data_IF_573314675194
#
_entry.id   IF_573314675194
#
_cell.length_a   1.000
_cell.length_b   1.000
_cell.length_c   1.000
_cell.angle_alpha   90.00
_cell.angle_beta   90.00
_cell.angle_gamma   90.00
#
_symmetry.space_group_name_H-M   'P 1'
#
loop_
_entity.id
_entity.type
_entity.pdbx_description
1 polymer ?
#
# COMPACT_ATOMS: atom_id res chain seq x y z
N UNK A 1 -35.76 40.54 9.66
CA UNK A 1 -34.32 40.57 8.91
C UNK A 1 -33.68 39.12 10.10
N UNK A 2 -34.30 38.38 10.54
CA UNK A 2 -33.56 37.51 11.88
C UNK A 2 -33.34 36.55 11.99
N UNK A 3 -34.35 36.23 11.19
CA UNK A 3 -34.77 34.23 11.08
C UNK A 3 -33.76 33.91 9.94
N UNK A 4 -33.77 34.38 9.26
CA UNK A 4 -32.80 33.75 7.90
C UNK A 4 -30.93 33.72 7.84
N UNK A 5 -30.57 34.13 9.24
CA UNK A 5 -29.27 33.80 9.81
C UNK A 5 -29.10 32.82 10.43
N UNK A 6 -29.82 32.31 10.87
CA UNK A 6 -29.83 30.97 11.75
C UNK A 6 -29.96 29.91 10.90
N UNK A 7 -31.11 29.79 10.07
CA UNK A 7 -30.83 28.54 9.31
C UNK A 7 -29.63 28.32 8.48
N UNK A 8 -28.84 29.60 7.89
CA UNK A 8 -27.36 29.58 7.34
C UNK A 8 -26.52 28.94 8.26
N UNK A 9 -26.70 29.21 9.69
CA UNK A 9 -25.59 28.83 10.63
C UNK A 9 -25.82 26.95 10.87
N UNK A 10 -27.24 26.39 10.42
CA UNK A 10 -27.61 25.19 10.72
C UNK A 10 -27.04 24.21 10.10
N UNK A 11 -26.78 24.53 8.82
CA UNK A 11 -26.58 23.83 7.19
C UNK A 11 -25.14 23.32 7.46
N UNK A 12 -24.32 25.06 7.89
CA UNK A 12 -22.62 24.78 7.85
C UNK A 12 -22.11 23.67 9.36
N UNK A 13 -23.03 23.90 10.14
CA UNK A 13 -22.73 22.58 11.18
C UNK A 13 -23.34 20.87 10.78
N UNK A 14 -23.78 21.06 10.08
CA UNK A 14 -23.81 19.26 9.72
C UNK A 14 -22.74 19.01 8.12
N UNK A 15 -21.74 19.85 8.31
CA UNK A 15 -21.03 19.01 7.02
C UNK A 15 -20.89 17.55 7.43
N UNK A 16 -21.78 16.63 7.25
CA UNK A 16 -21.17 15.57 7.64
C UNK A 16 -19.55 14.97 6.36
N UNK A 17 -18.78 14.66 7.37
CA UNK A 17 -17.66 14.34 6.88
C UNK A 17 -17.74 13.18 5.68
N UNK A 18 -17.98 13.31 4.65
CA UNK A 18 -17.83 12.02 4.08
C UNK A 18 -16.62 11.40 3.96
N UNK A 19 -16.37 10.91 5.55
CA UNK A 19 -15.29 9.55 5.42
C UNK A 19 -15.86 8.88 4.32
N UNK A 20 -14.81 8.69 3.12
CA UNK A 20 -15.09 7.46 1.47
C UNK A 20 -15.12 6.44 2.59
N UNK A 21 -15.90 5.46 2.85
CA UNK A 21 -16.01 4.35 3.78
C UNK A 21 -15.16 3.52 3.63
N UNK A 22 -14.31 2.72 4.78
CA UNK A 22 -13.55 1.91 3.85
C UNK A 22 -13.56 0.71 3.94
N UNK A 23 -13.95 0.26 2.61
CA UNK A 23 -14.56 -1.11 2.15
C UNK A 23 -13.74 -2.30 2.20
N UNK A 24 -13.14 -2.83 3.42
CA UNK A 24 -12.49 -3.79 3.60
C UNK A 24 -12.82 -5.13 2.79
N UNK A 25 -14.42 -5.33 2.90
CA UNK A 25 -14.75 -6.77 2.51
C UNK A 25 -14.62 -7.37 0.81
N UNK A 26 -13.71 -8.07 0.44
CA UNK A 26 -14.19 -8.60 -0.55
C UNK A 26 -15.54 -9.64 -1.22
N UNK A 27 -15.74 -9.06 -2.14
CA UNK A 27 -17.22 -9.17 -2.89
C UNK A 27 -16.86 -10.91 -3.81
N UNK A 28 -16.94 -11.92 -3.67
CA UNK A 28 -17.48 -13.31 -3.94
C UNK A 28 -18.44 -13.48 -4.54
N UNK A 29 -17.91 -13.74 -6.09
CA UNK A 29 -18.62 -13.79 -7.00
C UNK A 29 -19.57 -12.32 -7.53
N UNK A 30 -18.61 -11.50 -7.43
CA UNK A 30 -19.37 -10.81 -8.29
C UNK A 30 -17.94 -9.82 -8.80
N UNK A 31 -18.50 -9.24 -9.85
CA UNK A 31 -18.05 -8.38 -11.09
C UNK A 31 -17.44 -6.92 -11.06
N UNK A 32 -16.90 -6.05 -11.23
CA UNK A 32 -16.62 -4.66 -11.20
C UNK A 32 -16.14 -4.59 -12.70
N UNK A 33 -17.34 -4.78 -14.05
CA UNK A 33 -16.96 -4.36 -15.27
C UNK A 33 -16.23 -3.44 -16.20
N UNK A 34 -15.55 -3.63 -16.63
CA UNK A 34 -15.11 -2.66 -17.67
C UNK A 34 -13.66 -1.63 -16.60
N UNK A 35 -13.53 -0.46 -17.69
CA UNK A 35 -12.56 0.38 -16.38
C UNK A 35 -11.14 -0.19 -15.66
N UNK A 36 -10.80 -0.77 -16.59
CA UNK A 36 -9.46 -1.71 -16.32
C UNK A 36 -8.18 -0.82 -16.64
N UNK A 37 -7.64 -0.04 -15.86
CA UNK A 37 -6.03 0.44 -15.97
C UNK A 37 -4.84 -0.86 -16.32
N UNK A 38 -5.13 -1.57 -15.35
CA UNK A 38 -3.86 -2.38 -15.59
C UNK A 38 -4.01 -3.77 -15.22
N UNK A 39 -3.97 -4.96 -16.46
CA UNK A 39 -3.92 -6.12 -15.56
C UNK A 39 -3.05 -6.96 -15.05
N UNK A 40 -2.21 -7.28 -14.36
CA UNK A 40 -1.46 -8.33 -13.57
C UNK A 40 -2.27 -10.19 -13.74
N UNK A 41 -0.88 -10.85 -13.06
CA UNK A 41 -1.10 -12.24 -12.31
C UNK A 41 -0.97 -11.70 -10.98
N UNK A 42 -2.19 -12.29 -10.03
CA UNK A 42 -2.03 -12.73 -8.70
C UNK A 42 -2.63 -13.86 -8.31
N UNK A 43 -2.44 -14.28 -7.51
CA UNK A 43 -2.11 -16.01 -6.97
C UNK A 43 -3.76 -15.88 -5.91
N UNK A 44 -4.08 -15.24 -5.67
CA UNK A 44 -5.36 -15.04 -4.73
C UNK A 44 -6.04 -13.33 -4.97
N UNK A 45 -7.08 -13.32 -4.00
CA UNK A 45 -8.05 -12.05 -3.86
C UNK A 45 -6.98 -10.78 -3.04
N UNK A 46 -6.66 -11.45 -2.16
CA UNK A 46 -5.70 -10.60 -1.00
C UNK A 46 -4.87 -9.89 -1.63
N UNK A 47 -3.60 -10.38 -2.38
CA UNK A 47 -2.66 -9.76 -3.34
C UNK A 47 -2.92 -8.82 -4.43
N UNK A 48 -4.27 -9.41 -5.36
CA UNK A 48 -5.03 -8.61 -5.95
C UNK A 48 -5.52 -7.07 -5.47
N UNK A 49 -5.66 -7.35 -4.27
CA UNK A 49 -5.77 -5.72 -3.46
C UNK A 49 -4.95 -5.31 -2.60
N UNK A 50 -3.76 -5.83 -2.70
CA UNK A 50 -2.76 -5.37 -2.25
C UNK A 50 -2.37 -4.70 -3.37
N UNK A 51 -2.01 -5.34 -4.64
CA UNK A 51 -1.68 -4.18 -5.86
C UNK A 51 -2.53 -3.59 -6.51
N UNK A 52 -3.87 -3.30 -5.89
CA UNK A 52 -4.81 -1.94 -6.37
C UNK A 52 -4.29 -1.12 -5.19
N UNK A 53 -3.80 -1.09 -3.94
CA UNK A 53 -3.66 -0.35 -2.76
C UNK A 53 -2.60 0.12 -3.43
N UNK A 54 -1.44 -0.52 -3.73
CA UNK A 54 0.03 -0.37 -3.91
C UNK A 54 -0.09 0.80 -5.70
N UNK A 55 -1.16 0.55 -6.51
CA UNK A 55 -1.35 0.76 -7.48
C UNK A 55 -1.78 2.60 -7.43
N UNK A 56 -1.36 3.57 -7.99
CA UNK A 56 -1.51 5.05 -7.86
C UNK A 56 -2.94 5.20 -8.05
N UNK A 57 -3.35 4.97 -9.10
CA UNK A 57 -4.41 4.97 -10.06
C UNK A 57 -5.67 3.88 -9.75
N UNK A 58 -5.76 2.99 -9.35
CA UNK A 58 -6.27 1.64 -8.79
C UNK A 58 -7.60 2.05 -7.59
N UNK A 59 -8.66 2.06 -7.77
CA UNK A 59 -9.96 2.63 -7.07
C UNK A 59 -10.62 1.09 -6.05
N UNK A 60 -10.39 -0.07 -7.52
CA UNK A 60 -10.91 -1.14 -7.01
C UNK A 60 -10.32 -2.37 -7.79
N UNK A 61 -10.91 -3.04 -7.74
CA UNK A 61 -10.12 -4.77 -8.82
C UNK A 61 -11.16 -5.64 -8.81
N UNK A 62 -10.93 -6.22 -9.77
CA UNK A 62 -11.57 -7.73 -10.13
C UNK A 62 -10.08 -8.93 -10.71
N UNK A 63 -10.70 -9.75 -9.48
CA UNK A 63 -9.84 -10.97 -9.40
C UNK A 63 -10.37 -12.63 -10.25
N UNK A 64 -9.82 -12.54 -11.30
CA UNK A 64 -10.51 -13.80 -11.45
C UNK A 64 -9.78 -15.20 -11.18
N UNK A 65 -10.84 -16.18 -10.20
CA UNK A 65 -9.87 -17.20 -9.80
C UNK A 65 -9.41 -18.27 -10.19
N UNK A 66 -8.55 -19.45 -9.32
CA UNK A 66 -7.92 -20.38 -10.09
C UNK A 66 -9.30 -21.36 -10.86
N UNK A 67 -10.25 -21.13 -10.13
CA UNK A 67 -11.19 -22.38 -10.68
C UNK A 67 -12.15 -22.02 -11.86
N UNK A 68 -11.54 -20.81 -12.46
CA UNK A 68 -12.38 -20.06 -13.78
C UNK A 68 -12.32 -20.80 -14.62
N UNK A 69 -13.21 -21.73 -15.76
CA UNK A 69 -13.32 -22.27 -16.38
C UNK A 69 -13.68 -22.04 -18.31
N UNK A 70 -13.80 -20.35 -18.39
CA UNK A 70 -14.80 -20.25 -19.57
C UNK A 70 -13.45 -19.90 -20.40
N UNK A 71 -12.62 -19.41 -20.08
CA UNK A 71 -11.07 -19.03 -20.94
C UNK A 71 -9.47 -19.20 -20.07
N UNK A 72 -8.52 -18.52 -20.49
CA UNK A 72 -7.30 -18.85 -20.22
C UNK A 72 -7.17 -17.54 -19.04
N UNK A 73 -8.38 -16.95 -18.04
CA UNK A 73 -7.67 -16.15 -17.83
C UNK A 73 -7.51 -16.18 -16.22
N UNK A 74 -7.52 -17.50 -15.85
CA UNK A 74 -7.18 -18.09 -14.54
C UNK A 74 -6.07 -16.67 -13.61
N UNK A 75 -6.20 -16.67 -12.48
CA UNK A 75 -5.06 -15.67 -11.91
C UNK A 75 -5.27 -14.29 -12.25
N UNK A 76 -5.88 -13.82 -13.40
CA UNK A 76 -5.91 -12.33 -13.77
C UNK A 76 -6.66 -11.27 -12.57
N UNK A 77 -5.99 -10.47 -12.64
CA UNK A 77 -5.83 -9.30 -11.16
C UNK A 77 -6.35 -8.39 -12.21
N UNK A 78 -7.35 -7.61 -12.46
CA UNK A 78 -7.51 -6.39 -13.08
C UNK A 78 -7.85 -4.80 -11.97
N UNK A 79 -7.04 -3.96 -12.39
CA UNK A 79 -6.56 -3.29 -11.45
C UNK A 79 -7.72 -1.74 -12.39
N UNK A 80 -8.63 -0.99 -11.54
CA UNK A 80 -9.72 -0.63 -12.12
C UNK A 80 -9.60 0.81 -11.50
N UNK A 81 -9.99 1.90 -12.65
CA UNK A 81 -10.33 3.79 -11.88
C UNK A 81 -11.44 3.95 -12.76
N UNK A 82 -12.42 4.62 -12.10
CA UNK A 82 -13.54 5.40 -12.40
C UNK A 82 -13.45 6.92 -11.94
N UNK A 83 -13.75 8.02 -12.51
CA UNK A 83 -13.89 9.54 -12.19
C UNK A 83 -14.95 9.38 -11.17
N UNK A 84 -15.45 8.76 -11.05
CA UNK A 84 -16.90 8.64 -9.91
C UNK A 84 -16.13 8.08 -8.65
N UNK A 85 -15.23 7.36 -8.97
CA UNK A 85 -14.74 6.86 -7.43
C UNK A 85 -14.85 5.29 -7.33
N UNK A 86 -16.88 5.15 -8.13
CA UNK A 86 -17.34 3.81 -7.76
C UNK A 86 -17.29 2.99 -9.02
N UNK A 87 -17.50 1.97 -9.08
CA UNK A 87 -17.80 1.04 -10.15
C UNK A 87 -18.74 1.22 -10.77
N UNK A 88 -18.85 1.35 -12.22
CA UNK A 88 -19.93 1.81 -12.94
C UNK A 88 -21.24 0.83 -13.25
N UNK A 89 -20.99 -0.43 -13.02
CA UNK A 89 -21.79 -1.68 -13.01
C UNK A 89 -21.17 -2.39 -11.84
N UNK A 90 -22.00 -2.82 -11.45
CA UNK A 90 -21.92 -4.08 -10.41
C UNK A 90 -22.62 -5.33 -10.57
N UNK A 91 -21.93 -6.34 -11.38
CA UNK A 91 -22.78 -7.95 -11.82
C UNK A 91 -22.30 -9.36 -10.92
N UNK A 92 -23.17 -9.83 -10.27
CA UNK A 92 -23.13 -11.69 -9.79
C UNK A 92 -22.33 -11.99 -11.14
N UNK A 93 -20.98 -12.65 -11.16
CA UNK A 93 -20.89 -13.45 -11.46
C UNK A 93 -20.03 -14.80 -10.98
N UNK A 94 -19.90 -15.87 -11.05
CA UNK A 94 -18.97 -17.03 -10.38
C UNK A 94 -17.59 -17.01 -11.22
N UNK A 95 -16.93 -17.51 -10.21
CA UNK A 95 -15.88 -17.57 -10.49
C UNK A 95 -14.64 -16.04 -10.02
N UNK A 96 -15.42 -15.16 -9.48
CA UNK A 96 -14.32 -13.72 -9.88
C UNK A 96 -14.48 -13.14 -8.57
N UNK A 97 -13.61 -12.55 -8.21
CA UNK A 97 -13.42 -11.72 -6.74
C UNK A 97 -13.40 -10.36 -6.53
N UNK A 98 -14.30 -9.11 -6.41
CA UNK A 98 -13.76 -8.02 -6.57
C UNK A 98 -13.43 -7.11 -4.96
N UNK A 99 -13.03 -6.24 -5.26
CA UNK A 99 -13.03 -5.74 -3.60
C UNK A 99 -12.31 -3.95 -3.98
N UNK A 100 -12.23 -3.13 -3.13
CA UNK A 100 -11.85 -1.80 -2.97
C UNK A 100 -10.33 -1.67 -2.87
N UNK A 101 -9.53 -0.47 -3.37
CA UNK A 101 -8.53 -0.19 -2.85
C UNK A 101 -8.38 0.10 -1.42
N UNK A 102 -7.59 -0.50 -0.27
CA UNK A 102 -7.63 0.24 0.67
C UNK A 102 -6.86 1.53 1.26
N UNK A 103 -6.83 1.97 0.49
CA UNK A 103 -5.88 3.76 0.36
C UNK A 103 -5.97 4.58 1.41
N UNK A 104 -7.87 4.71 1.57
CA UNK A 104 -8.89 5.20 2.27
C UNK A 104 -9.04 4.99 3.87
N UNK A 105 -8.57 3.92 4.16
CA UNK A 105 -8.46 3.04 5.28
C UNK A 105 -7.69 3.42 6.03
N UNK A 106 -7.95 4.76 6.63
CA UNK A 106 -6.97 5.61 8.24
C UNK A 106 -6.90 4.91 9.21
N UNK A 107 -7.35 3.99 9.30
CA UNK A 107 -7.10 3.03 11.03
C UNK A 107 -6.39 2.18 10.93
N UNK A 108 -5.42 1.98 12.11
CA UNK A 108 -4.24 1.10 11.99
C UNK A 108 -4.57 -0.50 12.34
N UNK A 109 -5.76 -0.71 11.32
CA UNK A 109 -5.94 -2.52 11.27
C UNK A 109 -5.14 -2.88 11.06
N UNK A 110 -4.90 -4.42 11.64
CA UNK A 110 -4.10 -5.04 11.71
C UNK A 110 -3.56 -5.56 10.52
N UNK A 111 -2.04 -5.30 9.89
CA UNK A 111 -1.56 -5.70 8.76
C UNK A 111 -1.46 -6.97 8.25
N UNK A 112 -2.46 -6.58 7.10
CA UNK A 112 -2.94 -8.65 7.18
C UNK A 112 -1.68 -8.97 5.83
N UNK A 113 -1.08 -9.62 6.98
CA UNK A 113 0.56 -10.23 5.70
C UNK A 113 -0.41 -11.25 4.67
N UNK A 114 0.73 -11.14 3.25
CA UNK A 114 0.50 -12.43 2.45
C UNK A 114 1.20 -13.48 3.04
N UNK A 115 0.14 -14.85 3.90
CA UNK A 115 1.08 -15.62 4.41
C UNK A 115 0.28 -17.16 3.93
N UNK A 116 -0.12 -16.89 3.03
CA UNK A 116 -0.59 -18.24 1.86
C UNK A 116 0.63 -18.61 1.07
N UNK A 117 0.50 -19.86 1.55
CA UNK A 117 1.30 -20.80 0.54
C UNK A 117 0.30 -21.47 -0.64
N UNK A 118 0.55 -21.70 -1.67
CA UNK A 118 -0.19 -22.47 -2.65
C UNK A 118 0.75 -23.29 -3.29
N UNK A 119 0.57 -24.30 -2.93
CA UNK A 119 0.48 -25.83 -3.06
C UNK A 119 -0.11 -25.64 -4.77
N UNK A 120 0.86 -26.84 -5.36
CA UNK A 120 0.77 -27.09 -6.96
C UNK A 120 0.77 -25.74 -7.43
N UNK A 121 1.13 -24.90 -7.70
CA UNK A 121 1.21 -23.38 -8.17
C UNK A 121 2.54 -22.91 -8.45
N UNK A 122 3.04 -22.71 -9.17
CA UNK A 122 4.37 -22.03 -9.30
C UNK A 122 4.44 -20.31 -9.85
N UNK A 123 5.54 -19.47 -9.12
CA UNK A 123 5.09 -18.22 -9.78
C UNK A 123 6.66 -18.37 -10.65
N UNK A 124 6.53 -18.60 -11.55
CA UNK A 124 7.21 -18.57 -12.83
C UNK A 124 8.42 -17.56 -13.00
N UNK A 125 9.62 -17.20 -13.24
CA UNK A 125 10.39 -15.80 -13.64
C UNK A 125 10.67 -15.40 -12.33
N UNK A 126 10.82 -14.09 -12.68
CA UNK A 126 11.98 -13.24 -11.70
C UNK A 126 12.61 -13.81 -10.33
N UNK A 127 13.65 -15.32 -11.52
CA UNK A 127 14.61 -15.69 -10.04
C UNK A 127 15.79 -15.07 -10.43
N UNK A 128 16.29 -14.55 -9.05
CA UNK A 128 17.45 -14.32 -9.21
C UNK A 128 18.68 -14.88 -8.04
N UNK A 129 17.90 -16.01 -7.49
CA UNK A 129 19.10 -17.11 -6.73
C UNK A 129 18.61 -18.64 -6.40
N UNK A 130 19.08 -19.06 -6.47
CA UNK A 130 18.31 -20.91 -5.85
C UNK A 130 19.47 -21.77 -5.26
N UNK A 131 18.59 -22.21 -3.93
CA UNK A 131 19.59 -23.10 -2.86
C UNK A 131 18.67 -24.47 -2.60
N UNK A 132 19.15 -25.36 -1.92
CA UNK A 132 18.24 -26.49 -1.40
C UNK A 132 18.25 -26.15 -0.23
N UNK A 133 16.32 -26.49 -0.09
CA UNK A 133 15.88 -26.56 1.71
C UNK A 133 15.41 -27.71 1.95
N UNK A 134 15.11 -28.40 3.05
CA UNK A 134 14.15 -29.15 3.93
C UNK A 134 12.70 -29.02 2.74
N UNK A 135 12.28 -28.31 2.77
CA UNK A 135 10.71 -28.39 2.37
C UNK A 135 10.28 -26.74 1.97
N UNK A 136 9.17 -26.36 1.93
CA UNK A 136 8.56 -24.61 1.70
C UNK A 136 8.72 -23.89 2.92
N UNK A 137 9.23 -24.35 3.93
CA UNK A 137 8.59 -23.56 5.25
C UNK A 137 10.29 -23.21 5.02
N UNK A 138 11.28 -23.77 5.24
CA UNK A 138 12.09 -23.77 5.38
C UNK A 138 12.61 -22.36 4.09
N UNK A 139 11.91 -22.68 2.94
CA UNK A 139 12.33 -21.80 1.62
C UNK A 139 11.57 -20.09 2.03
N UNK A 140 10.24 -20.43 2.83
CA UNK A 140 9.95 -18.97 3.05
C UNK A 140 10.77 -18.61 4.14
N UNK A 141 10.55 -19.01 4.78
CA UNK A 141 12.07 -18.43 6.02
C UNK A 141 13.39 -17.92 5.32
N UNK A 142 13.79 -18.46 4.97
CA UNK A 142 15.11 -18.30 4.09
C UNK A 142 14.72 -17.02 2.87
N UNK A 143 13.71 -16.62 2.25
CA UNK A 143 13.12 -15.55 1.27
C UNK A 143 12.94 -14.59 2.34
N UNK A 144 12.22 -14.74 3.82
CA UNK A 144 11.90 -13.89 4.42
C UNK A 144 13.14 -13.19 5.51
N UNK A 145 14.21 -13.83 5.19
CA UNK A 145 15.55 -13.54 5.50
C UNK A 145 16.16 -12.72 4.87
N UNK A 146 16.23 -13.05 3.56
CA UNK A 146 17.05 -12.57 2.34
C UNK A 146 16.40 -10.83 2.35
N UNK A 147 17.26 -10.05 2.16
CA UNK A 147 16.26 -8.38 2.07
C UNK A 147 15.80 -7.95 0.71
N UNK A 148 16.37 -8.87 -0.39
CA UNK A 148 16.18 -8.58 -1.76
C UNK A 148 14.52 -9.52 -2.01
N UNK A 149 14.48 -10.73 -1.57
CA UNK A 149 13.50 -11.88 -1.80
C UNK A 149 12.14 -11.12 -1.24
N UNK A 150 11.24 -11.45 -2.46
CA UNK A 150 9.56 -11.02 -1.93
C UNK A 150 8.88 -12.31 -2.52
N UNK A 151 8.96 -12.93 -3.15
CA UNK A 151 8.29 -14.48 -3.11
C UNK A 151 9.28 -15.41 -3.77
N UNK A 152 9.07 -16.35 -3.51
CA UNK A 152 9.25 -17.86 -3.42
C UNK A 152 8.67 -18.99 -4.50
N UNK A 153 9.29 -20.05 -4.95
CA UNK A 153 8.71 -21.48 -5.22
C UNK A 153 9.66 -22.34 -4.81
N UNK A 154 9.53 -23.46 -4.64
CA UNK A 154 9.70 -24.42 -3.77
C UNK A 154 9.36 -25.84 -4.51
N UNK A 155 10.25 -26.74 -5.15
CA UNK A 155 9.82 -27.83 -5.84
C UNK A 155 10.23 -29.06 -4.27
N UNK A 156 8.58 -29.50 -4.81
CA UNK A 156 9.10 -30.44 -3.52
C UNK A 156 9.22 -31.83 -3.87
N UNK A 157 9.11 -33.20 -3.23
CA UNK A 157 9.32 -34.52 -3.69
C UNK A 157 8.82 -35.10 -4.40
N UNK A 158 7.31 -34.66 -5.13
CA UNK A 158 6.59 -35.18 -6.12
C UNK A 158 7.23 -34.50 -7.21
N UNK A 159 7.87 -33.36 -7.11
CA UNK A 159 8.51 -32.79 -8.62
C UNK A 159 8.89 -33.78 -9.71
N UNK A 160 8.49 -33.80 -11.03
CA UNK A 160 8.85 -35.11 -11.58
C UNK A 160 10.55 -34.90 -12.27
N UNK A 161 11.17 -34.13 -11.70
CA UNK A 161 12.97 -34.44 -12.38
C UNK A 161 13.37 -34.59 -10.67
N UNK A 162 13.66 -35.62 -10.78
CA UNK A 162 14.58 -35.53 -8.90
C UNK A 162 15.67 -34.42 -8.92
N UNK A 163 16.27 -34.33 -9.43
CA UNK A 163 17.62 -33.27 -9.81
C UNK A 163 17.31 -31.68 -9.60
N UNK A 164 15.48 -31.56 -9.32
CA UNK A 164 15.60 -30.50 -9.29
C UNK A 164 14.31 -30.50 -8.32
N UNK A 165 14.22 -31.68 -7.43
CA UNK A 165 13.25 -31.85 -5.77
C UNK A 165 14.45 -30.51 -5.29
N UNK A 166 13.73 -30.38 -3.54
CA UNK A 166 14.27 -29.45 -2.54
C UNK A 166 15.07 -28.14 -3.53
N UNK A 167 14.79 -27.80 -3.87
CA UNK A 167 15.26 -26.83 -4.92
C UNK A 167 14.49 -25.68 -4.53
N UNK A 168 14.40 -24.59 -4.01
CA UNK A 168 14.56 -23.22 -3.63
C UNK A 168 14.72 -22.11 -4.31
N UNK A 169 14.01 -21.33 -4.86
CA UNK A 169 14.05 -20.66 -5.70
C UNK A 169 13.90 -18.38 -5.26
N UNK A 170 14.41 -17.71 -5.15
CA UNK A 170 14.35 -16.80 -4.13
C UNK A 170 14.02 -15.91 -5.65
N UNK A 171 13.18 -15.40 -5.46
CA UNK A 171 12.20 -14.39 -6.80
C UNK A 171 12.03 -12.95 -6.39
N UNK A 172 12.35 -11.66 -7.25
CA UNK A 172 12.51 -10.36 -6.95
C UNK A 172 11.79 -9.69 -8.03
N UNK A 173 10.82 -9.26 -8.10
CA UNK A 173 10.70 -8.05 -8.87
C UNK A 173 10.22 -5.98 -7.93
N UNK A 174 11.23 -5.51 -9.22
CA UNK A 174 11.42 -3.62 -8.75
C UNK A 174 10.21 -3.34 -8.75
N UNK A 175 9.56 -3.56 -9.21
CA UNK A 175 8.02 -2.68 -9.22
C UNK A 175 6.84 -2.37 -8.42
N UNK A 176 6.26 -4.16 -8.77
CA UNK A 176 5.35 -4.49 -7.28
C UNK A 176 5.81 -5.95 -7.45
N UNK A 177 5.59 -6.81 -6.23
CA UNK A 177 6.35 -8.12 -5.89
C UNK A 177 4.85 -9.22 -6.10
N UNK A 178 4.44 -8.75 -7.84
CA UNK A 178 3.56 -9.79 -8.56
C UNK A 178 4.31 -10.67 -9.19
N UNK A 179 4.35 -11.92 -8.84
CA UNK A 179 4.62 -13.12 -10.00
C UNK A 179 4.38 -12.76 -11.43
N UNK A 180 5.61 -12.50 -12.35
CA UNK A 180 5.31 -12.45 -13.92
C UNK A 180 4.50 -13.66 -14.34
N UNK A 181 4.21 -14.98 -13.97
CA UNK A 181 3.46 -15.97 -14.28
C UNK A 181 2.92 -17.02 -12.82
N UNK A 182 1.92 -17.01 -12.92
CA UNK A 182 1.05 -17.68 -12.01
C UNK A 182 0.85 -19.07 -12.31
N UNK A 183 1.20 -20.08 -12.34
CA UNK A 183 1.01 -21.28 -13.47
C UNK A 183 0.45 -22.51 -12.35
N UNK A 184 -1.03 -23.45 -12.80
CA UNK A 184 -0.88 -24.79 -12.13
C UNK A 184 0.12 -25.66 -12.21
N UNK A 185 0.99 -26.40 -11.34
CA UNK A 185 2.22 -27.35 -11.30
C UNK A 185 2.18 -27.79 -10.26
N UNK A 186 2.37 -29.33 -10.24
CA UNK A 186 1.88 -30.38 -9.53
C UNK A 186 3.85 -30.34 -9.00
N UNK A 187 3.90 -30.41 -7.70
CA UNK A 187 5.35 -31.26 -7.12
C UNK A 187 5.87 -29.15 -6.69
N UNK A 188 4.80 -28.50 -6.71
CA UNK A 188 5.35 -26.96 -6.43
C UNK A 188 4.75 -26.48 -5.31
N UNK A 189 5.14 -25.76 -4.84
CA UNK A 189 4.90 -24.56 -3.48
C UNK A 189 5.31 -23.49 -3.47
N UNK A 190 4.55 -22.44 -4.00
CA UNK A 190 4.81 -21.03 -3.64
C UNK A 190 4.19 -20.34 -3.08
N UNK A 191 4.95 -18.88 -2.66
CA UNK A 191 4.43 -18.06 -1.28
C UNK A 191 5.40 -16.71 -1.60
N UNK A 192 4.49 -15.59 -0.57
CA UNK A 192 5.67 -15.03 -0.21
C UNK A 192 6.44 -14.46 1.04
N UNK A 193 7.35 -13.52 0.96
CA UNK A 193 8.01 -13.43 1.94
C UNK A 193 7.27 -12.81 3.23
N UNK A 194 7.12 -13.03 4.41
CA UNK A 194 6.63 -12.24 5.62
C UNK A 194 6.20 -11.04 5.68
N UNK A 195 7.63 -10.78 4.92
CA UNK A 195 7.45 -9.03 5.09
C UNK A 195 6.55 -7.98 4.06
N UNK A 196 5.83 -9.24 3.22
CA UNK A 196 5.21 -8.73 2.71
C UNK A 196 3.53 -8.30 3.02
N UNK A 197 2.93 -7.20 3.18
CA UNK A 197 1.72 -7.19 3.82
C UNK A 197 0.73 -6.53 3.52
N UNK A 198 -0.67 -6.28 3.59
CA UNK A 198 -0.99 -5.51 2.82
C UNK A 198 -1.90 -4.29 4.64
N UNK A 199 -1.27 -3.20 4.55
CA UNK A 199 -1.93 -1.89 5.29
C UNK A 199 -0.43 -1.18 5.04
N UNK A 200 -1.06 0.28 4.60
CA UNK A 200 -0.44 1.83 4.93
C UNK A 200 1.13 1.73 5.05
N UNK A 201 2.12 0.59 5.26
CA UNK A 201 3.68 1.16 5.49
C UNK A 201 4.72 0.58 4.40
N UNK A 202 4.40 0.85 3.42
CA UNK A 202 5.81 0.89 2.84
C UNK A 202 6.63 2.19 2.56
N UNK A 203 5.51 3.62 2.99
CA UNK A 203 6.33 4.29 3.12
C UNK A 203 6.79 5.17 4.23
N UNK A 204 7.43 4.43 5.08
CA UNK A 204 7.98 4.84 6.31
C UNK A 204 9.43 5.08 6.71
N UNK A 205 10.04 4.21 5.35
CA UNK A 205 11.91 4.59 5.42
C UNK A 205 12.37 5.87 4.45
N UNK A 206 11.36 6.59 4.09
CA UNK A 206 11.54 7.73 3.13
C UNK A 206 11.23 8.69 3.98
N UNK A 207 9.87 8.75 4.58
CA UNK A 207 10.18 10.12 6.12
C UNK A 207 11.45 9.74 7.23
N UNK A 208 12.23 8.55 7.13
CA UNK A 208 13.09 8.53 8.70
C UNK A 208 14.25 9.54 7.79
N UNK A 209 14.40 9.62 6.51
CA UNK A 209 15.59 9.53 6.14
C UNK A 209 16.21 11.04 6.16
N UNK A 210 15.12 11.91 5.82
CA UNK A 210 15.54 12.98 6.39
C UNK A 210 15.00 13.63 7.87
N UNK A 211 16.17 14.20 8.12
CA UNK A 211 15.82 15.52 9.68
C UNK A 211 16.59 14.04 10.87
N UNK A 212 17.89 13.73 10.77
CA UNK A 212 18.57 13.63 12.07
C UNK A 212 19.73 15.29 12.15
N UNK A 213 18.78 15.97 13.36
CA UNK A 213 19.42 17.12 13.45
C UNK A 213 20.52 16.94 14.52
N UNK A 214 21.34 17.34 13.66
CA UNK A 214 23.12 17.02 14.28
C UNK A 214 23.01 18.46 15.42
N UNK A 215 22.75 17.59 16.85
CA UNK A 215 23.28 19.02 17.78
C UNK A 215 24.95 18.55 17.97
N UNK A 216 25.41 19.67 17.49
CA UNK A 216 26.64 20.04 17.74
C UNK A 216 26.72 20.64 18.24
N UNK A 217 27.16 19.76 19.69
CA UNK A 217 27.72 20.35 21.04
C UNK A 217 28.92 21.35 20.90
N UNK A 218 28.70 22.44 20.99
CA UNK A 218 30.26 23.91 21.19
C UNK A 218 29.64 24.17 22.51
N UNK A 219 30.62 23.86 23.50
CA UNK A 219 30.57 24.33 25.17
C UNK A 219 30.79 25.90 25.13
N UNK A 220 29.71 25.96 26.03
CA UNK A 220 30.24 27.43 26.33
C UNK A 220 29.93 27.40 27.87
N UNK A 221 30.71 27.17 28.94
CA UNK A 221 30.45 27.56 30.16
C UNK A 221 29.95 28.76 30.97
N UNK A 222 29.15 29.30 31.47
CA UNK A 222 28.78 30.19 33.06
C UNK A 222 27.68 30.47 33.20
N UNK A 223 27.40 29.74 34.81
CA UNK A 223 26.93 30.83 35.89
C UNK A 223 25.82 30.78 36.34
N UNK A 224 25.78 29.79 37.45
CA UNK A 224 24.63 29.85 38.37
C UNK A 224 24.16 31.41 38.54
N UNK A 225 22.40 31.81 38.45
CA UNK A 225 22.55 32.75 39.77
C UNK A 225 20.84 33.10 40.19
N UNK A 226 20.83 33.35 41.31
CA UNK A 226 19.28 32.91 41.99
C UNK A 226 17.84 33.28 41.08
N UNK A 227 16.84 32.39 41.81
CA UNK A 227 15.35 32.54 41.54
C UNK A 227 15.49 33.78 42.48
N UNK A 228 14.26 34.97 42.22
CA UNK A 228 13.28 34.91 43.47
C UNK A 228 12.19 34.85 42.54
N UNK A 229 10.98 34.74 43.76
CA UNK A 229 9.67 34.52 43.68
C UNK A 229 8.93 36.29 43.74
N UNK A 230 8.39 36.63 43.28
CA UNK A 230 6.59 36.91 43.34
C UNK A 230 6.28 37.51 42.59
N UNK A 231 4.69 37.66 42.49
CA UNK A 231 3.49 38.52 42.72
C UNK A 231 2.99 39.37 41.45
N UNK A 232 1.67 38.91 40.81
CA UNK A 232 1.02 39.38 40.57
C UNK A 232 0.22 41.03 40.16
N UNK A 233 0.49 41.44 38.90
CA UNK A 233 -0.68 42.40 38.62
C UNK A 233 -0.78 42.85 37.25
N UNK A 234 -2.30 43.16 36.56
CA UNK A 234 -3.03 43.62 35.74
C UNK A 234 -2.20 44.63 34.25
N UNK A 235 -2.62 44.91 33.41
CA UNK A 235 -3.11 45.33 32.60
C UNK A 235 -1.87 46.40 32.08
N UNK A 236 -1.03 46.68 31.25
CA UNK A 236 -1.63 47.83 30.10
C UNK A 236 -1.18 47.72 28.59
N UNK A 237 -1.96 47.70 27.91
CA UNK A 237 -1.36 47.33 26.44
C UNK A 237 -0.73 48.89 26.05
N UNK A 238 -0.06 48.63 24.87
CA UNK A 238 0.31 50.03 23.97
C UNK A 238 0.85 49.20 22.66
N UNK A 239 -0.20 49.83 21.81
CA UNK A 239 -0.20 50.31 20.13
C UNK A 239 0.66 49.51 19.29
N UNK A 240 0.77 49.22 18.37
CA UNK A 240 1.09 48.54 16.76
C UNK A 240 1.76 50.09 16.08
N UNK A 241 2.99 50.15 15.72
CA UNK A 241 2.92 50.66 14.75
C UNK A 241 3.43 50.03 13.14
N UNK A 242 2.48 50.85 12.06
CA UNK A 242 2.18 50.52 10.92
C UNK A 242 3.82 49.61 10.27
N UNK A 243 2.96 49.30 9.18
CA UNK A 243 4.16 48.33 7.94
C UNK A 243 4.83 49.81 7.14
N UNK A 244 5.38 49.48 6.12
CA UNK A 244 5.38 50.58 5.30
C UNK A 244 5.13 49.79 3.77
N UNK A 245 4.56 50.24 2.80
CA UNK A 245 4.29 49.39 1.53
C UNK A 245 5.63 50.10 0.51
N UNK A 246 6.07 48.75 -0.19
CA UNK A 246 6.85 49.16 -1.28
C UNK A 246 6.71 48.41 -2.21
N UNK A 247 5.82 49.38 -3.34
CA UNK A 247 5.31 49.01 -5.04
C UNK A 247 6.76 48.80 -5.71
N UNK A 248 5.77 47.28 -6.80
CA UNK A 248 6.71 47.10 -7.62
C UNK A 248 7.66 47.78 -8.68
N UNK A 249 8.58 47.39 -9.08
CA UNK A 249 9.41 46.86 -10.36
C UNK A 249 9.37 45.80 -10.60
N UNK A 250 8.84 45.20 -11.99
CA UNK A 250 9.29 43.88 -13.02
C UNK A 250 10.68 44.35 -13.33
N UNK A 251 11.30 43.21 -14.23
CA UNK A 251 12.13 43.35 -15.44
C UNK A 251 11.98 41.55 -15.52
N UNK A 252 11.73 41.09 -16.74
CA UNK A 252 12.10 39.81 -17.01
C UNK A 252 13.35 39.76 -17.59
N UNK A 253 13.74 37.85 -17.53
CA UNK A 253 14.62 37.37 -18.51
C UNK A 253 14.48 36.48 -18.60
N UNK A 254 14.92 36.43 -20.19
CA UNK A 254 14.67 35.07 -21.35
C UNK A 254 15.23 33.78 -20.96
N UNK A 255 15.04 33.02 -21.55
CA UNK A 255 15.78 31.40 -21.81
C UNK A 255 16.96 31.63 -22.59
N UNK A 256 17.69 30.67 -21.75
CA UNK A 256 18.63 29.51 -22.90
C UNK A 256 19.12 28.65 -22.47
#
# INVERSE_FOLDING_TARGET
MRVSLVLLCLVLLWGDSLSEECVRELQVDVDFPGSDVQQILSPDAHHCQLACTQHHHCLFFTFVRPEWTRDKRQFFCYLKHTDSGKPAKITSLSGVTSGYSMKTCKDRSPQTCLSTVYKNVDFTGADYTSLFTADYEDCQSTCTKDPDCQFFSFLNQDFPTSKYRNKCFLKHRRVFPSPPRVNSLNGVASGFSHKICTAAALMEKIASTRFRPMWIFLGMTLSRFHLPRLNTATFYAPSTPAAPSIHMQGKRCFAT
#
